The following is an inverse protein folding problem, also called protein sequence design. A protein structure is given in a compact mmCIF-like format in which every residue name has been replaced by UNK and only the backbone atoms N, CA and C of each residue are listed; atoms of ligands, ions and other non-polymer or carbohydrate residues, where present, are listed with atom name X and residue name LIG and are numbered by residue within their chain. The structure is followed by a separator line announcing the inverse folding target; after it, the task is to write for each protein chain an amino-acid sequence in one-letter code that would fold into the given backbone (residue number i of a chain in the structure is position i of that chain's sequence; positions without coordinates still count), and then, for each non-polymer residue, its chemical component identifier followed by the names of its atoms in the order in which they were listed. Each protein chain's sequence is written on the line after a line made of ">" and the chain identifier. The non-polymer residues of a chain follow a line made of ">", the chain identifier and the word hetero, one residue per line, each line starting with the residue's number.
data_IF_138632444970
#
_entry.id   IF_138632444970
#
_cell.length_a   1.000
_cell.length_b   1.000
_cell.length_c   1.000
_cell.angle_alpha   90.00
_cell.angle_beta   90.00
_cell.angle_gamma   90.00
#
_symmetry.space_group_name_H-M   'P 1'
#
loop_
_entity.id
_entity.type
_entity.pdbx_description
1 polymer ?
#
# COMPACT_ATOMS: atom_id res chain seq x y z
N UNK A 1 -46.40 70.19 32.57
CA UNK A 1 -45.44 70.59 32.24
C UNK A 1 -44.32 70.07 33.23
N UNK A 2 -43.84 68.60 32.92
CA UNK A 2 -42.67 68.08 33.62
C UNK A 2 -41.37 67.68 32.37
N UNK A 3 -40.64 68.24 32.53
CA UNK A 3 -39.63 67.94 31.90
C UNK A 3 -38.41 66.77 32.12
N UNK A 4 -38.61 65.71 30.50
CA UNK A 4 -37.79 64.91 30.76
C UNK A 4 -36.20 64.88 30.68
N UNK A 5 -35.85 65.03 31.73
CA UNK A 5 -34.19 65.15 32.19
C UNK A 5 -33.06 63.84 31.71
N UNK A 6 -32.82 63.93 30.13
CA UNK A 6 -32.18 62.62 29.46
C UNK A 6 -31.43 63.02 30.42
N UNK A 7 -30.84 61.96 30.76
CA UNK A 7 -29.37 61.50 32.05
C UNK A 7 -28.49 61.24 30.49
N UNK A 8 -27.97 61.83 29.99
CA UNK A 8 -26.54 61.88 29.58
C UNK A 8 -25.24 60.91 30.58
N UNK A 9 -25.91 60.02 30.62
CA UNK A 9 -24.58 58.98 31.19
C UNK A 9 -23.04 59.77 31.21
N UNK A 10 -22.43 60.48 32.01
CA UNK A 10 -21.03 60.94 32.41
C UNK A 10 -20.17 59.70 32.22
N UNK A 11 -19.76 59.03 31.38
CA UNK A 11 -18.26 58.22 31.02
C UNK A 11 -17.51 58.96 32.06
N UNK A 12 -17.09 57.66 32.92
CA UNK A 12 -16.07 57.78 33.52
C UNK A 12 -14.72 58.09 33.12
N UNK A 13 -13.31 59.01 33.14
CA UNK A 13 -12.33 58.84 32.53
C UNK A 13 -11.90 57.29 32.34
N UNK A 14 -12.11 56.49 33.76
CA UNK A 14 -11.36 55.38 34.06
C UNK A 14 -11.91 54.22 32.79
N UNK A 15 -13.36 54.76 32.43
CA UNK A 15 -14.12 53.71 31.61
C UNK A 15 -13.78 53.79 30.10
N UNK A 16 -13.21 55.00 29.82
CA UNK A 16 -12.98 55.45 28.09
C UNK A 16 -11.22 54.91 28.41
N UNK A 17 -10.61 54.88 29.12
CA UNK A 17 -9.06 54.28 29.35
C UNK A 17 -9.26 52.72 29.38
N UNK A 18 -10.09 52.21 30.09
CA UNK A 18 -10.14 50.78 29.88
C UNK A 18 -10.58 50.07 28.98
N UNK A 19 -11.66 50.46 28.30
CA UNK A 19 -12.21 50.50 26.80
C UNK A 19 -10.99 51.00 25.84
N UNK A 20 -10.43 51.90 26.00
CA UNK A 20 -9.43 52.16 25.20
C UNK A 20 -8.42 50.91 25.07
N UNK A 21 -7.96 50.44 26.01
CA UNK A 21 -7.02 49.56 26.49
C UNK A 21 -7.53 48.37 26.16
N UNK A 22 -8.67 47.79 26.16
CA UNK A 22 -9.59 46.40 25.67
C UNK A 22 -9.15 46.04 24.00
N UNK A 23 -9.76 47.50 23.76
CA UNK A 23 -9.45 47.50 21.98
C UNK A 23 -8.21 47.30 21.50
N UNK A 24 -7.12 48.05 22.28
CA UNK A 24 -5.71 47.67 22.04
C UNK A 24 -5.60 46.35 21.81
N UNK A 25 -5.34 45.75 23.07
CA UNK A 25 -5.24 44.09 23.16
C UNK A 25 -5.40 43.61 22.35
N UNK A 26 -7.94 43.67 21.99
CA UNK A 26 -8.03 42.90 20.77
C UNK A 26 -7.64 42.70 19.65
N UNK A 27 -6.88 44.40 18.80
CA UNK A 27 -6.16 44.59 18.07
C UNK A 27 -4.73 43.93 17.93
N UNK A 28 -4.07 43.67 18.98
CA UNK A 28 -2.57 42.80 19.20
C UNK A 28 -3.12 41.66 19.53
N UNK A 29 -3.89 40.80 19.74
CA UNK A 29 -4.22 39.35 19.60
C UNK A 29 -4.82 39.34 18.30
N UNK A 30 -5.39 39.68 17.72
CA UNK A 30 -5.82 39.44 16.08
C UNK A 30 -4.50 39.77 15.15
N UNK A 31 -3.95 40.81 15.29
CA UNK A 31 -2.52 40.72 14.73
C UNK A 31 -1.61 39.64 14.83
N UNK A 32 -1.53 39.17 16.56
CA UNK A 32 -0.90 38.04 16.83
C UNK A 32 -1.22 37.02 15.85
N UNK A 33 -2.86 36.30 15.99
CA UNK A 33 -3.53 35.28 15.27
C UNK A 33 -3.07 35.63 13.49
N UNK A 34 -2.96 36.44 13.29
CA UNK A 34 -3.30 36.62 11.40
C UNK A 34 -1.82 36.84 10.98
N UNK A 35 -0.70 36.55 12.25
CA UNK A 35 1.11 36.46 11.46
C UNK A 35 1.43 34.99 11.90
N UNK A 36 0.66 34.31 13.31
CA UNK A 36 0.79 32.90 13.34
C UNK A 36 -0.05 31.95 12.08
N UNK A 37 -1.06 32.51 11.23
CA UNK A 37 -2.01 32.19 10.29
C UNK A 37 -1.08 32.05 9.39
N UNK A 38 -0.08 33.41 8.96
CA UNK A 38 0.27 33.22 7.73
C UNK A 38 2.19 32.92 7.77
N UNK A 39 2.31 32.59 8.81
CA UNK A 39 3.75 32.00 9.19
C UNK A 39 3.06 30.31 9.04
N UNK A 40 1.92 29.61 9.37
CA UNK A 40 2.00 28.45 9.01
C UNK A 40 1.38 28.18 8.13
N UNK A 41 0.93 29.08 7.48
CA UNK A 41 -0.14 29.11 5.85
C UNK A 41 -1.51 28.20 6.35
N UNK A 42 -2.20 28.39 7.07
CA UNK A 42 -2.86 27.65 7.94
C UNK A 42 -4.20 28.87 8.03
N UNK A 43 -5.23 28.59 7.94
CA UNK A 43 -6.25 29.36 8.43
C UNK A 43 -6.91 28.89 9.61
N UNK A 44 -6.81 27.78 9.67
CA UNK A 44 -7.03 27.14 11.02
C UNK A 44 -6.11 26.64 12.18
N UNK A 45 -6.03 27.36 12.82
CA UNK A 45 -4.49 27.09 13.88
C UNK A 45 -5.28 26.21 15.09
N UNK A 46 -6.34 26.02 15.66
CA UNK A 46 -6.84 25.67 16.46
C UNK A 46 -8.34 24.67 16.30
N UNK A 47 -8.60 23.56 16.82
CA UNK A 47 -9.98 22.70 16.10
C UNK A 47 -11.01 24.16 17.12
N UNK A 48 -10.68 24.73 18.10
CA UNK A 48 -11.77 25.82 18.63
C UNK A 48 -12.27 26.66 17.77
N UNK A 49 -11.54 27.33 16.52
CA UNK A 49 -11.87 28.59 16.03
C UNK A 49 -12.98 27.92 15.32
N UNK A 50 -13.38 26.77 14.62
CA UNK A 50 -14.18 26.72 13.83
C UNK A 50 -14.66 24.84 13.76
N UNK A 51 -14.86 24.62 14.92
CA UNK A 51 -15.28 23.30 14.80
C UNK A 51 -15.94 22.32 14.01
N UNK A 52 -16.29 22.87 12.88
CA UNK A 52 -17.40 22.33 11.68
C UNK A 52 -16.09 22.23 10.59
N UNK A 53 -15.56 22.84 10.67
CA UNK A 53 -14.04 22.33 9.35
C UNK A 53 -13.24 22.03 9.80
N UNK A 54 -12.81 22.01 11.51
CA UNK A 54 -12.32 21.05 12.02
C UNK A 54 -12.34 19.03 11.98
N UNK A 55 -13.89 19.46 12.23
CA UNK A 55 -14.05 17.66 11.78
C UNK A 55 -14.49 17.44 10.32
N UNK A 56 -14.51 18.28 9.51
CA UNK A 56 -13.82 18.09 7.99
C UNK A 56 -13.09 17.92 7.84
N UNK A 57 -12.20 18.22 8.31
CA UNK A 57 -10.55 18.44 8.04
C UNK A 57 -10.22 17.09 8.42
N UNK A 58 -10.74 16.41 9.92
CA UNK A 58 -10.40 15.04 9.74
C UNK A 58 -11.12 13.80 9.02
N UNK A 59 -12.34 14.17 8.82
CA UNK A 59 -12.66 13.27 7.83
C UNK A 59 -11.64 13.24 6.38
N UNK A 60 -11.55 14.21 6.30
CA UNK A 60 -10.48 14.25 4.56
C UNK A 60 -9.22 13.57 5.23
N UNK A 61 -8.76 13.90 6.06
CA UNK A 61 -7.46 13.15 6.61
C UNK A 61 -7.41 11.83 6.69
N UNK A 62 -8.84 11.64 7.60
CA UNK A 62 -9.40 9.79 7.51
C UNK A 62 -9.27 9.33 6.14
N UNK A 63 -9.88 10.02 5.39
CA UNK A 63 -9.80 9.71 3.68
C UNK A 63 -8.85 9.33 2.95
N UNK A 64 -7.81 10.44 3.45
CA UNK A 64 -6.55 10.08 2.98
C UNK A 64 -5.70 9.48 3.40
N UNK A 65 -5.54 8.88 4.49
CA UNK A 65 -4.88 7.90 4.99
C UNK A 65 -5.46 6.54 4.60
N UNK A 66 -6.55 6.42 4.24
CA UNK A 66 -7.13 5.10 3.54
C UNK A 66 -6.68 4.80 2.12
N UNK A 67 -6.71 6.26 1.53
CA UNK A 67 -6.38 6.41 0.10
C UNK A 67 -4.45 5.88 -0.28
N UNK A 68 -4.09 6.43 1.12
CA UNK A 68 -2.75 5.71 0.68
C UNK A 68 -2.20 4.85 1.18
N UNK A 69 -3.20 3.74 1.86
CA UNK A 69 -3.16 2.42 2.47
C UNK A 69 -3.59 1.69 1.05
N UNK A 70 -4.48 2.50 0.19
CA UNK A 70 -5.22 1.36 -0.83
C UNK A 70 -4.05 1.50 -1.65
N UNK A 71 -3.53 2.38 -1.95
CA UNK A 71 -2.35 2.82 -2.76
C UNK A 71 -1.18 1.91 -2.55
N UNK A 72 -0.63 1.90 -0.99
CA UNK A 72 0.17 0.79 -1.36
C UNK A 72 -0.22 -0.60 -1.29
N UNK A 73 -1.65 -0.92 -1.08
CA UNK A 73 -1.84 -2.45 -1.14
C UNK A 73 -1.83 -2.52 -2.93
N UNK A 74 -2.17 -1.52 -3.97
CA UNK A 74 -2.06 -1.73 -5.18
C UNK A 74 -0.45 -1.69 -5.63
N UNK A 75 0.53 -1.22 -5.26
CA UNK A 75 1.73 -1.05 -5.40
C UNK A 75 2.29 -2.74 -5.11
N UNK A 76 2.20 -3.26 -3.97
CA UNK A 76 2.17 -4.62 -3.19
C UNK A 76 1.90 -5.15 -3.94
N UNK A 77 0.62 -5.68 -4.84
CA UNK A 77 0.00 -6.24 -5.68
C UNK A 77 0.35 -6.37 -6.78
N UNK A 78 1.26 -5.23 -7.54
CA UNK A 78 1.99 -4.92 -9.00
C UNK A 78 2.80 -6.01 -9.06
N UNK A 79 3.59 -5.89 -7.81
CA UNK A 79 4.62 -6.13 -7.39
C UNK A 79 4.85 -7.78 -7.33
N UNK A 80 3.91 -8.44 -6.90
CA UNK A 80 3.58 -9.98 -6.95
C UNK A 80 2.87 -10.07 -8.29
N UNK A 81 1.81 -9.68 -8.76
CA UNK A 81 1.88 -9.83 -10.07
C UNK A 81 3.00 -10.31 -11.06
N UNK A 82 3.86 -9.32 -11.11
CA UNK A 82 4.68 -9.28 -11.66
C UNK A 82 5.99 -10.41 -11.50
N UNK A 83 5.88 -10.53 -10.24
CA UNK A 83 6.92 -11.89 -10.04
C UNK A 83 5.94 -13.32 -10.41
N UNK A 84 4.86 -12.68 -10.27
CA UNK A 84 4.22 -14.69 -11.08
C UNK A 84 4.36 -13.92 -12.84
N UNK A 85 4.05 -13.23 -13.33
CA UNK A 85 4.06 -12.42 -14.90
C UNK A 85 5.81 -13.64 -15.09
N UNK A 86 6.95 -12.96 -14.37
CA UNK A 86 8.19 -13.69 -14.47
C UNK A 86 8.27 -15.37 -14.16
N UNK A 87 7.63 -15.84 -13.17
CA UNK A 87 7.77 -17.11 -13.07
C UNK A 87 7.04 -17.84 -13.55
N UNK A 88 5.61 -17.56 -14.94
CA UNK A 88 4.96 -17.94 -15.46
C UNK A 88 6.12 -17.95 -16.90
N UNK A 89 6.58 -17.13 -17.36
CA UNK A 89 7.44 -17.16 -18.67
C UNK A 89 8.66 -18.11 -18.41
N UNK A 90 8.71 -18.02 -17.16
CA UNK A 90 10.27 -18.87 -16.81
C UNK A 90 10.24 -20.16 -17.03
N UNK A 91 8.71 -20.58 -16.58
CA UNK A 91 7.75 -22.07 -16.70
C UNK A 91 7.71 -22.41 -18.32
N UNK A 92 6.71 -20.98 -19.10
CA UNK A 92 7.09 -21.35 -20.26
C UNK A 92 8.22 -22.10 -21.03
N UNK A 93 9.41 -21.44 -20.52
CA UNK A 93 10.99 -21.60 -21.86
C UNK A 93 11.18 -22.81 -21.24
N UNK A 94 10.92 -23.14 -20.01
CA UNK A 94 11.30 -24.65 -19.23
C UNK A 94 10.71 -25.38 -20.02
N UNK A 95 9.15 -25.01 -20.60
CA UNK A 95 8.51 -26.77 -20.83
C UNK A 95 8.73 -26.58 -22.45
N UNK A 96 9.03 -25.33 -23.29
CA UNK A 96 9.46 -25.21 -24.77
C UNK A 96 10.71 -25.88 -24.46
N UNK A 97 12.08 -25.78 -23.67
CA UNK A 97 12.92 -26.93 -23.55
C UNK A 97 12.71 -28.20 -23.57
N UNK A 98 11.66 -28.61 -22.93
CA UNK A 98 11.23 -29.91 -22.70
C UNK A 98 11.18 -30.75 -23.54
N UNK A 99 10.11 -29.71 -24.42
CA UNK A 99 9.24 -30.77 -25.51
C UNK A 99 10.56 -30.23 -26.44
N UNK A 100 11.33 -29.52 -26.80
CA UNK A 100 12.50 -29.80 -27.59
C UNK A 100 13.29 -31.04 -27.38
N UNK A 101 14.03 -31.21 -25.97
CA UNK A 101 14.09 -32.40 -25.39
C UNK A 101 13.25 -33.82 -26.03
N UNK A 102 12.14 -33.89 -25.99
CA UNK A 102 11.37 -34.84 -26.05
C UNK A 102 11.32 -34.78 -27.52
N UNK A 103 10.89 -33.98 -28.03
CA UNK A 103 10.75 -34.81 -29.76
C UNK A 103 12.26 -35.11 -30.17
N UNK A 104 13.17 -34.94 -30.06
CA UNK A 104 15.15 -35.09 -30.33
C UNK A 104 14.99 -36.62 -29.70
N UNK A 105 14.68 -36.64 -28.43
CA UNK A 105 14.37 -38.20 -27.94
C UNK A 105 13.86 -39.07 -28.69
N UNK A 106 12.91 -38.83 -28.88
CA UNK A 106 11.98 -39.87 -30.08
C UNK A 106 12.87 -39.74 -31.29
N UNK A 107 13.74 -39.65 -31.30
CA UNK A 107 14.37 -39.76 -32.49
C UNK A 107 15.22 -41.23 -32.72
N UNK A 108 14.48 -42.18 -33.76
CA UNK A 108 15.00 -43.89 -33.56
C UNK A 108 16.56 -43.83 -34.18
N UNK A 109 17.30 -42.64 -34.47
CA UNK A 109 18.61 -42.96 -34.95
C UNK A 109 19.64 -42.74 -34.11
N UNK A 110 18.94 -42.12 -32.33
CA UNK A 110 19.71 -41.79 -31.51
C UNK A 110 20.27 -43.21 -30.69
N UNK A 111 21.87 -43.02 -30.79
CA UNK A 111 22.57 -44.05 -29.78
C UNK A 111 22.13 -43.79 -28.81
N UNK A 112 22.13 -45.23 -27.40
CA UNK A 112 21.60 -45.17 -25.95
C UNK A 112 22.26 -44.39 -25.10
N UNK A 113 23.83 -43.50 -25.47
CA UNK A 113 24.31 -42.61 -24.73
C UNK A 113 23.63 -41.02 -25.21
N UNK A 114 23.11 -41.14 -26.22
CA UNK A 114 22.91 -39.90 -26.42
C UNK A 114 21.39 -39.73 -25.86
N UNK A 115 20.72 -40.17 -25.83
CA UNK A 115 18.86 -40.70 -25.40
C UNK A 115 19.48 -40.83 -23.10
N UNK A 116 20.88 -41.11 -22.65
CA UNK A 116 20.72 -40.52 -21.36
C UNK A 116 21.15 -39.42 -21.40
N UNK A 117 22.06 -38.76 -21.86
CA UNK A 117 22.17 -37.04 -21.73
C UNK A 117 20.56 -36.45 -21.95
N UNK A 118 19.97 -36.94 -23.16
CA UNK A 118 18.08 -35.99 -23.23
C UNK A 118 17.82 -36.41 -22.10
N UNK A 119 17.75 -37.62 -21.39
CA UNK A 119 17.39 -37.73 -19.85
C UNK A 119 17.39 -36.83 -18.77
N UNK A 120 19.05 -37.10 -18.94
CA UNK A 120 19.96 -36.72 -17.61
C UNK A 120 19.14 -34.51 -17.80
N UNK A 121 19.44 -33.72 -18.61
CA UNK A 121 18.46 -32.91 -19.34
C UNK A 121 16.98 -32.69 -19.18
N UNK A 122 16.30 -33.44 -19.34
CA UNK A 122 15.10 -33.28 -18.86
C UNK A 122 14.95 -33.46 -17.58
N UNK A 123 15.44 -33.95 -16.61
CA UNK A 123 15.57 -34.50 -15.18
C UNK A 123 15.98 -32.95 -14.90
N UNK A 124 17.19 -32.37 -15.07
CA UNK A 124 17.21 -31.23 -14.55
C UNK A 124 16.43 -29.98 -15.23
N UNK A 125 15.91 -30.04 -15.84
CA UNK A 125 14.05 -29.43 -16.05
C UNK A 125 13.20 -29.36 -15.02
N UNK A 126 13.05 -30.84 -14.85
CA UNK A 126 11.80 -31.28 -14.17
C UNK A 126 12.46 -30.33 -12.41
N UNK A 127 13.42 -30.17 -12.09
CA UNK A 127 13.89 -29.65 -10.94
C UNK A 127 13.98 -28.46 -11.30
N UNK A 128 14.23 -27.95 -11.87
CA UNK A 128 13.78 -26.00 -11.86
C UNK A 128 12.61 -26.09 -12.60
N UNK A 129 11.80 -26.68 -12.89
CA UNK A 129 10.21 -26.63 -13.05
C UNK A 129 9.77 -26.58 -12.16
N UNK A 130 10.14 -27.29 -10.67
CA UNK A 130 9.77 -27.59 -9.00
C UNK A 130 10.12 -26.34 -8.64
N UNK A 131 11.89 -26.21 -8.61
CA UNK A 131 11.89 -24.35 -7.98
C UNK A 131 11.16 -23.81 -8.59
N UNK A 132 11.09 -23.15 -10.17
CA UNK A 132 9.99 -22.27 -10.32
C UNK A 132 8.57 -22.28 -9.71
N UNK A 133 7.43 -23.72 -9.16
CA UNK A 133 6.71 -23.56 -8.87
C UNK A 133 6.75 -23.44 -7.66
N UNK A 134 7.92 -23.27 -6.87
CA UNK A 134 8.25 -23.04 -5.43
C UNK A 134 8.97 -21.90 -5.39
N UNK A 135 8.45 -20.69 -6.22
CA UNK A 135 8.81 -19.61 -5.86
C UNK A 135 8.13 -18.41 -5.09
N UNK A 136 8.87 -17.69 -4.03
CA UNK A 136 8.51 -16.92 -2.65
C UNK A 136 8.37 -16.17 -3.40
N UNK A 137 7.56 -14.75 -2.55
CA UNK A 137 7.36 -13.38 -2.28
C UNK A 137 8.59 -12.64 -1.76
N UNK A 138 8.86 -11.51 -1.55
CA UNK A 138 9.56 -10.13 -0.81
C UNK A 138 9.84 -11.06 0.58
N UNK A 139 8.21 -11.43 1.25
CA UNK A 139 8.04 -11.39 2.47
C UNK A 139 8.07 -13.00 2.85
N UNK A 140 8.80 -13.77 2.06
CA UNK A 140 9.00 -15.29 2.29
C UNK A 140 7.90 -16.21 1.66
N UNK A 141 6.33 -15.54 1.68
CA UNK A 141 5.53 -16.90 0.83
C UNK A 141 5.27 -17.35 -0.19
N UNK A 142 4.87 -18.81 -0.39
CA UNK A 142 5.09 -19.07 -1.37
C UNK A 142 3.66 -18.78 -2.03
N UNK A 143 4.12 -18.47 -3.19
CA UNK A 143 2.91 -17.45 -4.12
C UNK A 143 1.98 -18.81 -4.69
N UNK A 144 2.46 -20.05 -4.77
CA UNK A 144 1.47 -20.97 -5.64
C UNK A 144 0.71 -21.76 -4.25
N UNK A 145 1.23 -21.74 -3.37
CA UNK A 145 0.60 -22.46 -2.62
C UNK A 145 -0.15 -22.42 -1.55
N UNK A 146 -1.76 -21.54 -1.94
CA UNK A 146 -3.09 -20.83 -1.69
C UNK A 146 -2.89 -19.91 -0.34
N UNK A 147 -3.78 -20.22 0.95
CA UNK A 147 -3.19 -20.19 1.98
C UNK A 147 -2.12 -20.46 3.17
N UNK A 148 -1.72 -21.51 2.41
CA UNK A 148 -0.54 -22.93 3.20
C UNK A 148 0.80 -22.00 2.60
N UNK A 149 0.96 -20.67 2.82
CA UNK A 149 2.15 -19.75 2.39
C UNK A 149 3.33 -20.29 2.78
N UNK A 150 3.34 -20.71 3.84
CA UNK A 150 5.06 -20.98 4.66
C UNK A 150 5.50 -22.49 4.45
N UNK A 151 4.72 -22.80 3.64
CA UNK A 151 5.22 -24.43 2.79
C UNK A 151 5.28 -24.65 1.86
N UNK A 152 6.42 -25.13 0.86
CA UNK A 152 6.60 -25.15 -0.31
C UNK A 152 5.44 -26.22 -0.71
N UNK A 153 4.58 -25.56 -1.70
CA UNK A 153 3.49 -26.13 -2.35
C UNK A 153 3.87 -27.64 -3.16
N UNK A 154 5.17 -27.52 -3.69
CA UNK A 154 5.50 -28.95 -4.62
C UNK A 154 6.88 -29.54 -3.99
N UNK A 155 6.55 -30.78 -3.36
CA UNK A 155 7.69 -31.45 -3.13
C UNK A 155 7.48 -32.75 -4.11
N UNK A 156 9.00 -32.84 -4.33
CA UNK A 156 9.83 -33.27 -5.36
C UNK A 156 9.82 -35.16 -4.64
N UNK A 157 8.77 -35.70 -5.30
CA UNK A 157 9.19 -37.27 -5.19
C UNK A 157 10.07 -37.68 -6.52
N UNK A 158 10.87 -38.88 -6.13
CA UNK A 158 11.39 -39.08 -7.58
C UNK A 158 10.47 -39.69 -8.24
N UNK A 159 9.16 -39.62 -8.48
CA UNK A 159 8.44 -39.78 -10.09
C UNK A 159 7.48 -38.82 -10.78
N UNK A 160 6.91 -37.95 -9.36
CA UNK A 160 5.72 -37.37 -8.90
C UNK A 160 5.87 -36.04 -8.17
N UNK A 161 5.90 -35.30 -9.16
CA UNK A 161 5.82 -33.80 -7.84
C UNK A 161 4.50 -34.14 -7.04
N UNK A 162 4.45 -33.91 -5.59
CA UNK A 162 3.16 -33.70 -4.78
C UNK A 162 3.11 -32.29 -4.82
N UNK A 163 1.39 -31.88 -4.99
CA UNK A 163 1.31 -30.79 -4.51
C UNK A 163 0.78 -30.99 -3.07
N UNK A 164 1.13 -29.53 -2.10
CA UNK A 164 0.56 -29.87 -1.00
C UNK A 164 0.09 -28.57 -0.27
N UNK A 165 -0.03 -27.51 -1.23
CA UNK A 165 -0.96 -26.35 -0.97
C UNK A 165 -2.32 -26.56 -0.98
N UNK A 166 -3.01 -25.60 -1.09
CA UNK A 166 -4.53 -25.69 -0.80
C UNK A 166 -5.14 -24.51 -2.15
N UNK A 167 -6.48 -24.69 -2.20
CA UNK A 167 -7.09 -24.01 -3.76
C UNK A 167 -7.52 -22.49 -2.86
N UNK A 168 -7.19 -22.30 -1.89
CA UNK A 168 -7.19 -20.57 -1.30
C UNK A 168 -7.01 -19.64 -2.48
N UNK A 169 -7.94 -18.85 -2.58
CA UNK A 169 -7.98 -17.37 -3.85
C UNK A 169 -7.01 -16.29 -2.51
N UNK A 170 -6.05 -16.01 -2.51
CA UNK A 170 -5.57 -14.80 -2.04
C UNK A 170 -6.73 -13.17 -2.39
N UNK A 171 -7.20 -12.74 -1.77
CA UNK A 171 -7.61 -11.57 -1.87
C UNK A 171 -6.80 -9.97 -1.51
N UNK A 172 -6.30 -9.24 -2.45
CA UNK A 172 -5.99 -7.94 -1.95
C UNK A 172 -6.79 -6.90 -1.78
N UNK A 173 -6.47 -6.60 -0.10
CA UNK A 173 -7.91 -5.87 0.42
C UNK A 173 -6.95 -4.49 1.31
#
# INVERSE_FOLDING_TARGET
>A
MKGDITMIGRMSSNQIHQSGLNVILDAQAKLSRTQEQLASGKQLLNPSDDPVAAAQIQNIRSELARIDTLQSNISRASSELAMVEDSVANVEGLLMRARELAVRGANDSLSPQDRNIIATEIDTLREQLIAAANTQSSDGDYIYAGYAVSAAPYTDATVNATYSGDAGVRAIT
#
